data_IF_112395135517
#
_entry.id   IF_112395135517
#
_cell.length_a   1.000
_cell.length_b   1.000
_cell.length_c   1.000
_cell.angle_alpha   90.00
_cell.angle_beta   90.00
_cell.angle_gamma   90.00
#
_symmetry.space_group_name_H-M   'P 1'
#
loop_
_entity.id
_entity.type
_entity.pdbx_description
1 polymer ?
#
# COMPACT_ATOMS: atom_id res chain seq x y z
N UNK A 1 -9.95 -14.07 20.55
CA UNK A 1 -10.25 -13.04 19.59
C UNK A 1 -9.45 -12.27 18.67
N UNK A 2 -9.54 -12.84 17.56
CA UNK A 2 -8.80 -12.62 16.38
C UNK A 2 -9.39 -11.38 15.68
N UNK A 3 -8.72 -10.40 16.04
CA UNK A 3 -8.99 -8.91 15.45
C UNK A 3 -9.02 -8.66 14.10
N UNK A 4 -9.80 -8.94 13.23
CA UNK A 4 -9.38 -8.82 11.95
C UNK A 4 -9.53 -6.99 11.61
N UNK A 5 -8.63 -6.14 12.62
CA UNK A 5 -8.50 -4.99 12.45
C UNK A 5 -8.08 -4.29 11.31
N UNK A 6 -7.39 -5.07 10.29
CA UNK A 6 -6.62 -4.62 9.60
C UNK A 6 -7.24 -5.52 8.02
N UNK A 7 -7.98 -5.09 7.31
CA UNK A 7 -7.99 -5.56 5.60
C UNK A 7 -7.12 -6.76 4.96
N UNK A 8 -5.70 -6.14 5.74
CA UNK A 8 -4.40 -7.14 5.04
C UNK A 8 -4.42 -8.13 6.03
N UNK A 9 -5.06 -8.56 6.89
CA UNK A 9 -5.34 -10.52 7.17
C UNK A 9 -6.17 -11.03 5.92
N UNK A 10 -6.88 -10.45 5.15
CA UNK A 10 -7.66 -11.19 4.11
C UNK A 10 -6.41 -12.07 2.84
N UNK A 11 -5.29 -11.32 3.37
CA UNK A 11 -4.28 -12.10 2.23
C UNK A 11 -4.00 -13.58 3.36
N UNK A 12 -3.95 -13.70 4.25
CA UNK A 12 -3.82 -14.95 5.18
C UNK A 12 -4.92 -16.12 5.35
N UNK A 13 -5.97 -15.43 5.47
CA UNK A 13 -7.05 -16.54 6.08
C UNK A 13 -8.19 -17.09 5.17
N UNK A 14 -8.67 -17.77 4.69
CA UNK A 14 -9.85 -18.08 3.59
C UNK A 14 -11.00 -18.17 4.18
N UNK A 15 -11.27 -17.63 5.34
CA UNK A 15 -12.40 -17.31 6.21
C UNK A 15 -12.36 -15.87 6.59
N UNK A 16 -11.76 -15.00 6.44
CA UNK A 16 -11.89 -13.88 6.28
C UNK A 16 -12.91 -12.83 5.46
N UNK A 17 -13.71 -13.42 4.28
CA UNK A 17 -14.76 -13.15 4.05
C UNK A 17 -15.89 -13.19 4.83
N UNK A 18 -16.10 -14.62 5.28
CA UNK A 18 -17.03 -14.81 5.30
C UNK A 18 -17.03 -14.49 7.19
N UNK A 19 -16.23 -14.20 7.31
CA UNK A 19 -16.00 -13.70 8.96
C UNK A 19 -16.48 -12.35 8.80
N UNK A 20 -16.36 -11.42 7.77
CA UNK A 20 -16.67 -9.95 7.68
C UNK A 20 -18.54 -9.91 7.45
N UNK A 21 -18.80 -10.99 6.11
CA UNK A 21 -19.81 -10.95 6.44
C UNK A 21 -20.88 -11.25 7.26
N UNK A 22 -20.51 -12.11 8.05
CA UNK A 22 -21.28 -12.51 9.64
C UNK A 22 -21.12 -11.32 10.13
N UNK A 23 -19.89 -10.53 10.64
CA UNK A 23 -20.31 -8.96 11.13
C UNK A 23 -20.74 -8.28 10.45
N UNK A 24 -21.07 -8.37 9.36
CA UNK A 24 -21.98 -6.89 8.88
C UNK A 24 -23.09 -7.04 8.67
N UNK A 25 -23.34 -8.60 8.31
CA UNK A 25 -24.63 -9.11 7.64
C UNK A 25 -25.05 -8.84 6.81
N UNK A 26 -24.41 -8.64 5.84
CA UNK A 26 -24.44 -8.50 4.02
C UNK A 26 -23.42 -8.78 3.68
N UNK A 27 -24.15 -9.05 2.50
CA UNK A 27 -22.33 -9.57 1.30
C UNK A 27 -21.65 -8.71 1.10
N UNK A 28 -19.79 -9.45 1.18
CA UNK A 28 -19.08 -8.24 0.62
C UNK A 28 -18.36 -9.24 -0.24
N UNK A 29 -18.50 -7.94 -1.80
CA UNK A 29 -17.66 -8.25 -2.84
C UNK A 29 -16.06 -7.82 -2.76
N UNK A 30 -15.14 -8.62 -2.98
CA UNK A 30 -14.13 -8.48 -2.75
C UNK A 30 -13.74 -7.58 -4.55
N UNK A 31 -13.25 -6.27 -4.01
CA UNK A 31 -12.38 -5.67 -5.31
C UNK A 31 -11.32 -5.79 -5.24
N UNK A 32 -10.70 -6.25 -6.70
CA UNK A 32 -9.26 -6.50 -6.82
C UNK A 32 -9.00 -4.95 -7.40
N UNK A 33 -7.46 -4.75 -7.81
CA UNK A 33 -6.92 -4.20 -8.01
C UNK A 33 -7.67 -3.07 -9.31
N UNK A 34 -7.81 -4.28 -10.50
CA UNK A 34 -8.40 -4.22 -11.87
C UNK A 34 -9.76 -3.31 -11.14
N UNK A 35 -10.30 -4.14 -10.78
CA UNK A 35 -11.58 -3.93 -9.85
C UNK A 35 -11.75 -1.90 -9.34
N UNK A 36 -10.61 -1.65 -8.73
CA UNK A 36 -10.66 -0.52 -8.42
C UNK A 36 -10.19 0.61 -9.37
N UNK A 37 -9.00 0.68 -10.10
CA UNK A 37 -8.68 1.37 -10.88
C UNK A 37 -8.94 1.28 -11.87
N UNK A 38 -9.41 0.08 -12.82
CA UNK A 38 -9.81 0.29 -14.55
C UNK A 38 -11.31 0.28 -14.05
N UNK A 39 -11.94 -0.40 -13.03
CA UNK A 39 -13.37 -0.67 -13.39
C UNK A 39 -14.54 -0.05 -12.44
N UNK A 40 -13.99 1.09 -11.36
CA UNK A 40 -14.25 2.07 -10.45
C UNK A 40 -15.37 3.18 -11.10
N UNK A 41 -15.64 2.53 -12.51
CA UNK A 41 -17.16 2.98 -12.67
C UNK A 41 -18.01 2.12 -12.47
N UNK A 42 -18.25 0.90 -12.06
CA UNK A 42 -18.97 -0.10 -11.57
C UNK A 42 -19.65 -0.05 -9.82
N UNK A 43 -18.39 0.75 -9.38
CA UNK A 43 -18.71 1.04 -7.85
C UNK A 43 -19.51 2.43 -8.11
N UNK A 44 -18.80 3.49 -8.46
CA UNK A 44 -19.78 4.42 -8.86
C UNK A 44 -21.35 4.54 -9.38
N UNK A 45 -21.38 3.91 -10.29
CA UNK A 45 -22.74 3.35 -10.91
C UNK A 45 -23.67 2.80 -9.67
N UNK A 46 -23.25 1.73 -9.11
CA UNK A 46 -24.01 1.46 -7.87
C UNK A 46 -24.13 2.37 -6.99
N UNK A 47 -23.31 3.70 -6.70
CA UNK A 47 -23.36 4.30 -5.09
C UNK A 47 -24.30 5.90 -6.03
N UNK A 48 -24.47 5.96 -7.49
CA UNK A 48 -25.53 6.48 -8.23
C UNK A 48 -26.88 6.25 -7.35
N UNK A 49 -27.29 4.57 -7.39
CA UNK A 49 -28.46 4.22 -7.22
C UNK A 49 -28.69 3.78 -6.12
N UNK A 50 -27.82 3.32 -5.09
CA UNK A 50 -28.11 2.91 -3.75
C UNK A 50 -26.45 3.27 -2.51
N UNK A 51 -26.87 2.94 -1.45
CA UNK A 51 -25.91 3.42 -0.77
C UNK A 51 -24.63 2.40 -0.67
N UNK A 52 -23.33 2.41 -1.40
CA UNK A 52 -22.47 1.98 -1.09
C UNK A 52 -21.26 1.62 -0.25
N UNK A 53 -20.98 0.67 0.30
CA UNK A 53 -19.83 0.76 1.15
C UNK A 53 -18.26 0.52 0.55
N UNK A 54 -16.88 1.33 0.24
CA UNK A 54 -16.18 0.93 0.45
C UNK A 54 -15.27 0.49 1.03
N UNK A 55 -14.43 -0.80 1.37
CA UNK A 55 -13.66 -1.27 2.79
C UNK A 55 -12.40 -1.40 1.77
N UNK A 56 -11.33 -0.50 2.97
CA UNK A 56 -10.09 -0.12 2.78
C UNK A 56 -9.06 -0.59 3.92
N UNK A 57 -7.82 -1.13 3.40
CA UNK A 57 -6.84 -1.78 4.63
C UNK A 57 -6.52 -0.24 5.26
N UNK A 58 -6.61 -0.13 6.85
CA UNK A 58 -6.19 1.01 7.46
C UNK A 58 -6.55 2.33 6.64
N UNK A 59 -6.00 3.88 6.88
CA UNK A 59 -6.69 4.27 6.41
C UNK A 59 -6.96 4.88 4.84
N UNK A 60 -8.57 5.48 4.37
CA UNK A 60 -8.37 5.35 2.83
C UNK A 60 -7.57 6.64 2.67
N UNK A 61 -6.80 7.46 2.84
CA UNK A 61 -6.22 8.15 2.08
C UNK A 61 -4.90 8.18 3.30
N UNK A 62 -4.35 7.66 3.96
CA UNK A 62 -2.97 7.66 4.87
C UNK A 62 -1.81 7.29 3.61
N UNK A 63 -1.58 5.87 2.35
CA UNK A 63 -0.92 5.58 1.22
C UNK A 63 -1.59 5.15 0.51
N UNK A 64 -2.80 5.63 -0.29
CA UNK A 64 -3.56 4.79 -1.20
C UNK A 64 -3.74 5.88 -2.20
N UNK A 65 -4.02 5.38 -3.34
CA UNK A 65 -4.78 5.67 -4.51
C UNK A 65 -6.27 6.36 -4.75
N UNK A 66 -6.98 6.39 -3.13
CA UNK A 66 -8.15 6.16 -3.11
C UNK A 66 -8.79 7.36 -2.93
N UNK A 67 -8.12 8.59 -3.13
CA UNK A 67 -8.81 9.68 -3.01
C UNK A 67 -9.05 10.26 -5.00
N UNK A 68 -8.90 9.72 -5.42
CA UNK A 68 -9.14 9.78 -6.95
C UNK A 68 -10.50 9.17 -7.24
N UNK A 69 -11.15 8.06 -6.38
CA UNK A 69 -11.83 7.48 -6.54
C UNK A 69 -13.08 8.45 -5.58
N UNK A 70 -12.75 9.53 -4.97
CA UNK A 70 -13.85 10.40 -4.42
C UNK A 70 -13.59 11.47 -5.43
N UNK A 71 -12.72 12.34 -6.17
CA UNK A 71 -12.47 13.24 -7.09
C UNK A 71 -13.56 12.91 -7.99
N UNK A 72 -13.90 11.05 -8.67
CA UNK A 72 -14.59 10.80 -9.53
C UNK A 72 -15.85 11.07 -9.40
N UNK A 73 -16.25 10.24 -8.22
CA UNK A 73 -17.43 10.51 -7.28
C UNK A 73 -18.00 12.18 -7.04
N UNK A 74 -16.92 12.78 -6.69
CA UNK A 74 -17.64 14.23 -6.65
C UNK A 74 -18.50 14.82 -8.49
N UNK A 75 -17.62 14.69 -9.27
CA UNK A 75 -17.73 14.68 -10.52
C UNK A 75 -19.12 14.47 -11.14
N UNK A 76 -19.41 13.15 -10.68
CA UNK A 76 -20.45 12.71 -10.79
C UNK A 76 -21.75 13.07 -10.13
N UNK A 77 -21.62 13.63 -8.84
CA UNK A 77 -22.69 14.43 -7.89
C UNK A 77 -22.89 13.21 -6.84
N UNK A 78 -21.98 12.11 -6.86
CA UNK A 78 -22.51 11.40 -5.69
C UNK A 78 -22.03 11.78 -4.62
N UNK A 79 -22.43 11.81 -3.35
CA UNK A 79 -22.14 12.19 -2.24
C UNK A 79 -20.84 10.94 -1.89
N UNK A 80 -20.38 11.47 -0.80
CA UNK A 80 -19.32 10.41 -0.42
C UNK A 80 -18.46 10.61 1.10
N UNK A 81 -18.87 10.01 2.23
CA UNK A 81 -18.93 10.03 3.37
C UNK A 81 -17.27 9.45 3.50
N UNK A 82 -16.61 9.89 4.15
CA UNK A 82 -15.16 9.53 4.52
C UNK A 82 -15.21 8.51 6.05
N UNK A 83 -14.68 7.67 6.36
CA UNK A 83 -14.35 7.00 7.82
C UNK A 83 -13.11 6.70 8.14
N UNK A 84 -12.36 7.64 8.61
CA UNK A 84 -11.29 6.92 9.01
C UNK A 84 -10.79 6.31 9.87
N UNK A 85 -9.50 5.26 9.93
CA UNK A 85 -8.69 4.24 10.54
C UNK A 85 -7.22 4.97 10.91
N UNK A 86 -6.68 4.11 11.42
CA UNK A 86 -5.43 4.13 11.68
C UNK A 86 -4.43 3.47 10.39
N UNK A 87 -3.33 4.60 10.60
CA UNK A 87 -2.66 4.05 9.01
C UNK A 87 -1.33 3.64 9.72
N UNK A 88 -0.40 2.74 8.86
CA UNK A 88 0.68 3.04 9.09
C UNK A 88 1.75 4.19 9.08
N UNK A 89 1.20 5.35 8.43
CA UNK A 89 1.42 6.49 8.92
C UNK A 89 1.74 7.17 9.78
N UNK A 90 0.75 7.03 11.14
CA UNK A 90 0.73 7.28 12.81
C UNK A 90 1.04 5.99 13.21
N UNK A 91 1.25 4.62 13.11
CA UNK A 91 1.67 3.76 13.98
C UNK A 91 2.75 3.45 13.61
N UNK A 92 3.70 4.27 13.07
CA UNK A 92 4.69 4.11 12.90
C UNK A 92 5.68 5.15 14.30
N UNK A 93 4.65 5.49 14.69
CA UNK A 93 5.33 6.47 16.17
C UNK A 93 5.71 5.25 17.19
N UNK A 94 5.26 3.71 16.85
CA UNK A 94 5.45 2.40 17.73
C UNK A 94 7.32 2.72 17.77
N UNK A 95 7.67 2.58 16.61
CA UNK A 95 9.53 2.89 16.31
C UNK A 95 10.15 3.74 17.90
N UNK A 96 9.09 4.63 18.63
CA UNK A 96 9.63 5.19 19.68
C UNK A 96 10.31 6.62 18.64
N UNK A 97 10.43 6.94 17.66
CA UNK A 97 10.27 7.97 16.79
C UNK A 97 9.69 8.73 16.61
N UNK A 98 9.75 10.29 16.56
CA UNK A 98 9.09 11.48 16.95
C UNK A 98 8.36 11.65 15.42
N UNK A 99 7.08 11.61 15.84
CA UNK A 99 6.20 11.82 14.40
C UNK A 99 6.64 12.95 13.41
N UNK A 100 6.94 14.12 14.45
CA UNK A 100 7.22 15.45 13.51
C UNK A 100 8.35 15.13 12.95
N UNK A 101 9.16 14.60 12.90
CA UNK A 101 10.74 14.46 12.49
C UNK A 101 10.84 13.85 11.46
N UNK A 102 9.18 13.21 10.71
CA UNK A 102 9.37 12.23 9.62
C UNK A 102 9.15 13.59 8.53
N UNK A 103 10.58 13.55 7.12
CA UNK A 103 9.99 14.18 6.30
C UNK A 103 9.60 13.38 5.05
N UNK A 104 9.53 13.60 3.90
CA UNK A 104 8.97 12.74 3.01
C UNK A 104 9.09 11.59 2.80
N UNK A 105 8.01 10.54 3.06
CA UNK A 105 7.57 9.32 2.75
C UNK A 105 8.00 8.87 1.15
N UNK A 106 8.79 7.42 1.49
CA UNK A 106 8.60 7.11 -0.03
C UNK A 106 8.41 5.92 -0.27
N UNK A 107 7.65 5.04 -1.48
CA UNK A 107 8.17 3.62 -1.74
C UNK A 107 9.26 3.24 -2.38
N UNK A 108 9.47 1.75 -1.71
CA UNK A 108 10.61 1.02 -2.51
C UNK A 108 9.74 0.24 -3.24
N UNK A 109 10.00 0.18 -4.82
CA UNK A 109 9.06 -0.95 -5.57
C UNK A 109 9.90 -2.02 -5.52
N UNK A 110 9.74 -3.23 -5.92
CA UNK A 110 10.66 -4.43 -6.18
C UNK A 110 11.06 -4.36 -7.58
N UNK A 111 12.45 -4.72 -7.64
CA UNK A 111 13.56 -4.33 -8.68
C UNK A 111 12.96 -5.74 -9.50
N UNK A 112 13.45 -5.18 -10.79
CA UNK A 112 13.03 -6.54 -11.93
C UNK A 112 14.66 -6.52 -13.10
N UNK A 113 14.98 -7.63 -13.39
CA UNK A 113 15.65 -6.97 -14.41
C UNK A 113 16.35 -6.21 -15.31
N UNK A 114 15.04 -5.60 -15.50
CA UNK A 114 14.89 -4.41 -16.87
C UNK A 114 14.50 -3.23 -15.95
N UNK A 115 14.09 -3.53 -14.88
CA UNK A 115 13.53 -1.96 -14.35
C UNK A 115 13.90 -1.93 -12.70
N UNK A 116 14.69 -0.73 -12.72
CA UNK A 116 15.50 -0.37 -11.12
C UNK A 116 15.43 0.74 -10.51
N UNK A 117 14.37 1.44 -10.35
CA UNK A 117 14.19 2.45 -10.14
C UNK A 117 14.58 3.17 -8.86
N UNK A 118 15.39 4.26 -8.70
CA UNK A 118 15.64 4.61 -7.91
C UNK A 118 15.72 5.72 -7.21
N UNK A 119 14.23 6.77 -7.70
CA UNK A 119 13.86 7.69 -7.05
C UNK A 119 13.42 8.26 -6.11
N UNK A 120 13.38 6.97 -4.82
CA UNK A 120 13.48 7.11 -3.46
C UNK A 120 14.71 7.49 -3.00
N UNK A 121 15.87 7.31 -3.41
CA UNK A 121 17.22 7.45 -3.07
C UNK A 121 17.33 9.26 -3.02
N UNK A 122 16.93 10.04 -3.78
CA UNK A 122 16.87 11.54 -3.53
C UNK A 122 16.23 11.75 -2.40
N UNK A 123 15.21 11.43 -1.87
CA UNK A 123 14.15 11.73 -0.90
C UNK A 123 14.80 11.33 0.75
N UNK A 124 15.24 9.97 0.64
CA UNK A 124 16.13 9.55 1.79
C UNK A 124 16.90 10.43 1.59
N UNK A 125 18.17 10.79 1.35
CA UNK A 125 19.29 11.66 1.42
C UNK A 125 18.83 12.95 1.62
N UNK A 126 17.74 13.45 0.65
CA UNK A 126 17.33 14.72 1.60
C UNK A 126 16.47 14.91 2.91
N UNK A 127 16.20 14.20 3.08
CA UNK A 127 15.56 14.36 4.91
C UNK A 127 16.54 13.82 5.71
N UNK A 128 17.69 12.96 5.30
CA UNK A 128 18.76 12.79 6.37
C UNK A 128 19.74 14.33 6.46
N UNK A 129 19.66 14.69 5.17
CA UNK A 129 20.73 16.15 5.19
C UNK A 129 19.90 17.32 6.10
N UNK A 130 18.40 16.88 6.01
CA UNK A 130 17.77 18.06 7.20
C UNK A 130 17.55 17.43 8.58
N UNK A 131 18.34 16.39 8.71
CA UNK A 131 17.72 15.12 9.85
C UNK A 131 16.87 14.95 10.13
N UNK A 132 16.13 15.11 9.37
CA UNK A 132 14.52 14.04 9.21
C UNK A 132 14.85 12.86 9.44
N UNK A 133 13.79 11.71 9.52
CA UNK A 133 13.37 10.17 9.52
C UNK A 133 12.57 10.19 8.25
N UNK A 134 13.27 8.92 7.45
CA UNK A 134 11.78 8.84 6.65
C UNK A 134 11.13 7.37 6.42
N UNK A 135 10.12 7.51 6.57
CA UNK A 135 9.23 6.38 6.29
C UNK A 135 9.39 5.56 4.99
N UNK A 136 9.72 4.43 4.54
CA UNK A 136 9.75 3.38 3.53
C UNK A 136 9.06 3.09 3.53
N UNK A 137 7.92 2.87 2.63
CA UNK A 137 7.08 2.14 2.01
C UNK A 137 7.57 0.66 1.68
N UNK A 138 6.77 -0.36 1.99
CA UNK A 138 7.80 -1.81 0.94
C UNK A 138 6.52 -2.15 0.17
N UNK A 139 7.03 -2.77 -0.94
CA UNK A 139 6.47 -2.93 -1.97
C UNK A 139 5.15 -4.47 -1.44
N UNK A 140 3.89 -4.31 -2.38
CA UNK A 140 3.32 -4.96 -2.18
C UNK A 140 2.30 -5.61 -3.48
N UNK A 141 2.78 -7.25 -4.57
CA UNK A 141 2.02 -7.29 -5.74
C UNK A 141 1.32 -8.29 -4.78
N UNK A 142 -0.52 -7.85 -5.30
CA UNK A 142 -0.98 -8.87 -5.12
C UNK A 142 -1.90 -9.19 -6.57
N UNK A 143 -2.31 -10.10 -6.97
CA UNK A 143 -2.50 -10.20 -8.44
C UNK A 143 -1.81 -9.73 -9.15
N UNK A 144 -0.88 -9.60 -9.56
CA UNK A 144 -0.27 -9.12 -11.04
C UNK A 144 -0.44 -10.01 -11.88
N UNK A 145 -1.01 -9.49 -13.19
CA UNK A 145 -0.91 -10.73 -14.20
C UNK A 145 0.46 -10.67 -14.83
N UNK A 146 0.82 -12.12 -14.93
CA UNK A 146 2.49 -12.35 -15.75
C UNK A 146 2.22 -11.19 -16.89
N UNK A 147 3.84 -11.22 -16.88
CA UNK A 147 4.47 -10.44 -18.32
C UNK A 147 3.86 -11.78 -19.31
N UNK A 148 3.94 -12.84 -19.51
CA UNK A 148 3.49 -13.40 -20.47
C UNK A 148 2.23 -13.97 -20.46
N UNK A 149 1.31 -13.68 -19.13
CA UNK A 149 -0.61 -13.42 -19.44
C UNK A 149 -0.88 -12.15 -19.98
N UNK A 150 -0.06 -11.49 -20.32
CA UNK A 150 -0.62 -9.75 -20.95
C UNK A 150 -0.28 -9.96 -22.61
N UNK A 151 0.77 -10.68 -22.72
CA UNK A 151 0.58 -11.28 -24.38
C UNK A 151 0.60 -12.32 -25.12
N UNK A 152 -0.86 -13.06 -23.95
CA UNK A 152 -1.02 -14.14 -24.48
C UNK A 152 -2.68 -14.15 -24.30
N UNK A 153 -2.87 -13.19 -23.53
CA UNK A 153 -4.67 -13.52 -23.50
C UNK A 153 -5.30 -14.15 -21.95
N UNK A 154 -4.76 -15.30 -22.18
CA UNK A 154 -4.95 -15.92 -21.00
C UNK A 154 -4.39 -15.16 -19.51
N UNK A 155 -5.69 -14.51 -18.23
CA UNK A 155 -4.94 -14.16 -17.31
C UNK A 155 -4.10 -15.48 -16.49
N UNK A 156 -2.79 -15.50 -16.29
CA UNK A 156 -2.28 -15.99 -15.16
C UNK A 156 -2.24 -14.37 -13.96
N UNK A 157 -2.22 -14.86 -12.69
CA UNK A 157 -1.94 -13.87 -11.27
C UNK A 157 -0.83 -14.59 -10.72
N UNK A 158 0.25 -14.20 -10.75
CA UNK A 158 1.23 -14.55 -9.67
C UNK A 158 0.63 -14.05 -8.01
N UNK A 159 1.27 -15.28 -7.47
CA UNK A 159 0.89 -15.34 -6.19
C UNK A 159 0.92 -13.93 -5.22
N UNK A 160 0.31 -13.62 -4.02
CA UNK A 160 0.54 -12.80 -3.31
C UNK A 160 1.96 -12.31 -3.13
N UNK A 161 2.88 -11.29 -3.17
CA UNK A 161 4.19 -10.94 -2.59
C UNK A 161 4.54 -10.02 -1.71
N UNK A 162 4.60 -9.91 -0.63
CA UNK A 162 5.00 -8.86 0.57
C UNK A 162 6.41 -8.46 0.34
N UNK A 163 7.39 -7.48 -0.08
CA UNK A 163 8.72 -7.46 0.06
C UNK A 163 9.05 -7.23 1.81
N UNK A 164 10.14 -8.23 1.72
CA UNK A 164 10.66 -8.35 3.10
C UNK A 164 11.22 -7.25 3.35
N UNK A 165 11.89 -7.08 4.45
CA UNK A 165 13.40 -5.68 5.12
C UNK A 165 14.24 -6.55 4.31
N UNK A 166 14.71 -7.68 4.17
CA UNK A 166 15.25 -8.40 3.90
C UNK A 166 16.16 -7.75 2.58
N UNK A 167 15.10 -7.96 0.84
CA UNK A 167 14.87 -7.67 0.07
C UNK A 167 15.10 -6.05 -0.36
N UNK A 168 14.15 -5.40 0.74
CA UNK A 168 14.23 -3.80 0.77
C UNK A 168 15.66 -3.45 1.34
N UNK A 169 16.29 -3.63 2.03
CA UNK A 169 17.92 -3.29 1.82
C UNK A 169 18.71 -3.54 1.67
N UNK A 170 18.55 -4.99 0.53
CA UNK A 170 19.74 -5.05 -0.61
C UNK A 170 19.40 -4.19 -2.02
N UNK A 171 18.13 -4.01 -1.78
CA UNK A 171 17.84 -2.86 -3.10
C UNK A 171 18.68 -1.56 -2.67
N UNK A 172 18.39 -1.32 -1.61
CA UNK A 172 19.31 0.16 -0.89
C UNK A 172 20.24 0.20 -1.22
N UNK A 173 21.04 -1.11 -0.47
CA UNK A 173 22.30 -1.30 -0.72
C UNK A 173 22.52 -1.20 -2.33
N UNK A 174 22.05 -1.98 -3.37
CA UNK A 174 22.70 -1.54 -5.00
C UNK A 174 22.40 -0.17 -5.25
N UNK A 175 21.30 0.58 -4.85
CA UNK A 175 21.55 1.96 -5.35
C UNK A 175 22.56 2.53 -4.76
N UNK A 176 22.75 2.74 -3.38
CA UNK A 176 23.81 3.00 -3.23
C UNK A 176 25.37 2.61 -3.57
N UNK A 177 25.89 1.66 -3.69
CA UNK A 177 26.75 1.17 -4.61
C UNK A 177 26.72 1.97 -5.89
N UNK A 178 25.93 1.79 -6.59
CA UNK A 178 25.92 2.86 -8.15
C UNK A 178 26.14 4.32 -8.25
N UNK A 179 25.16 4.98 -7.08
CA UNK A 179 24.94 6.58 -6.70
C UNK A 179 26.63 6.89 -6.01
N UNK A 180 26.74 6.04 -4.87
CA UNK A 180 28.01 6.56 -4.31
C UNK A 180 28.09 8.19 -3.25
N UNK A 181 26.30 8.45 -2.90
CA UNK A 181 26.53 9.40 -2.76
C UNK A 181 25.93 9.83 -1.04
N UNK A 182 26.20 8.62 -0.79
CA UNK A 182 26.33 8.76 1.13
C UNK A 182 24.85 9.10 1.44
N UNK A 183 23.66 8.75 1.03
CA UNK A 183 22.34 8.73 1.95
C UNK A 183 22.37 7.58 2.86
N UNK A 184 22.82 6.53 2.52
CA UNK A 184 23.01 5.84 3.80
C UNK A 184 23.99 4.71 3.42
N UNK A 185 24.43 3.23 4.24
CA UNK A 185 25.14 2.39 4.29
C UNK A 185 25.18 1.29 5.07
N UNK A 186 25.97 0.33 5.14
CA UNK A 186 25.52 -0.77 5.49
C UNK A 186 25.28 -0.54 7.56
N UNK A 187 26.19 0.42 8.18
CA UNK A 187 25.83 0.65 9.55
C UNK A 187 24.53 1.60 9.83
N UNK A 188 24.01 1.99 8.37
CA UNK A 188 22.55 2.89 8.89
C UNK A 188 21.56 1.77 9.49
N UNK A 189 21.15 2.19 10.74
CA UNK A 189 20.12 1.68 11.57
C UNK A 189 18.93 1.61 10.92
N UNK A 190 18.13 0.68 10.74
CA UNK A 190 16.92 0.42 9.97
C UNK A 190 15.97 -0.03 11.12
N UNK A 191 14.55 0.90 11.11
CA UNK A 191 13.25 0.30 12.20
C UNK A 191 12.23 -0.22 12.00
N UNK A 192 11.86 -0.90 11.98
CA UNK A 192 10.55 -2.14 10.87
C UNK A 192 9.53 -1.45 12.18
N UNK A 193 8.47 -1.44 11.36
CA UNK A 193 7.12 -1.09 11.83
C UNK A 193 6.12 -2.06 11.31
N UNK A 194 5.47 -2.88 11.77
CA UNK A 194 4.32 -3.69 11.52
C UNK A 194 2.73 -3.07 12.42
N UNK A 195 2.33 -2.64 11.52
CA UNK A 195 0.93 -2.44 12.20
C UNK A 195 -0.20 -3.21 12.02
N UNK A 196 -0.91 -3.86 12.74
CA UNK A 196 -1.61 -4.93 12.91
C UNK A 196 -1.52 -6.44 13.47
N UNK A 197 -0.24 -7.00 13.95
CA UNK A 197 0.00 -8.09 14.90
C UNK A 197 -0.81 -7.50 15.91
#
# INVERSE_FOLDING_TARGET
MEACTSLLSFSLSSNCLSTLEKLYGKPVTLADRETVEEKADQILSAAAASNVAFLVAGDPFGATTHSDLVVRANKLGIYVNVVHNASVMNAVGICGLQLYHYGETVSIPFFTETWRPDSFYDKIRNNRGLGLHTLCLLDIRVKEPTLESLCSGRKQYEQPRHMSINTAIEQLLEVEDNRGESAYDEDTVYWVCSAGK
#
